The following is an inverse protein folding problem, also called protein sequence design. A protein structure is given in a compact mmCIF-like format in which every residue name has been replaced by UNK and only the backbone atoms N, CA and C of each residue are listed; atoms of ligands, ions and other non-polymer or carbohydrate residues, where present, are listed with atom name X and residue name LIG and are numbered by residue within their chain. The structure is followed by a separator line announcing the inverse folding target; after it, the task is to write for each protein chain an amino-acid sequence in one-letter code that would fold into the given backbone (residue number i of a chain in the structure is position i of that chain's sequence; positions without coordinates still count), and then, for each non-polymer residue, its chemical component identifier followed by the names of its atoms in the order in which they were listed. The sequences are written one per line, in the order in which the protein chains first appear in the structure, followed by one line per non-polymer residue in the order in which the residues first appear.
data_IF_011806553357
#
_entry.id   IF_011806553357
#
_cell.length_a   1.000
_cell.length_b   1.000
_cell.length_c   1.000
_cell.angle_alpha   90.00
_cell.angle_beta   90.00
_cell.angle_gamma   90.00
#
_symmetry.space_group_name_H-M   'P 1'
#
loop_
_entity.id
_entity.type
_entity.pdbx_description
1 polymer ?
#
# COMPACT_ATOMS: atom_id res chain seq x y z
N UNK A 1 -2.80 5.34 -11.69
CA UNK A 1 -3.56 3.90 -11.78
C UNK A 1 -2.54 2.86 -12.45
N UNK A 2 -2.37 1.69 -11.61
CA UNK A 2 -1.40 0.68 -12.14
C UNK A 2 -1.37 -0.67 -10.72
N UNK A 3 -1.53 -1.28 -11.15
CA UNK A 3 -1.49 -2.89 -10.36
C UNK A 3 -0.49 -3.29 -9.31
N UNK A 4 -0.44 -2.64 -8.40
CA UNK A 4 0.89 -3.16 -7.61
C UNK A 4 1.34 -4.27 -7.18
N UNK A 5 2.87 -4.95 -7.34
CA UNK A 5 2.93 -6.10 -7.13
C UNK A 5 2.72 -6.49 -5.19
N UNK A 6 1.89 -7.58 -5.10
CA UNK A 6 1.45 -7.53 -3.45
C UNK A 6 2.89 -8.86 -3.34
N UNK A 7 3.44 -8.29 -2.38
CA UNK A 7 4.33 -8.76 -1.49
C UNK A 7 3.47 -10.48 -0.53
N UNK A 8 4.27 -11.19 -0.43
CA UNK A 8 3.99 -12.50 0.14
C UNK A 8 4.56 -12.87 1.04
N UNK A 9 4.35 -13.34 2.13
CA UNK A 9 4.93 -14.09 3.98
C UNK A 9 5.98 -14.87 3.31
N UNK A 10 7.34 -15.02 2.99
CA UNK A 10 8.18 -13.93 4.24
C UNK A 10 8.92 -13.04 3.94
N UNK A 11 8.30 -11.84 2.94
CA UNK A 11 8.95 -10.91 2.63
C UNK A 11 9.35 -10.13 3.77
N UNK A 12 10.38 -9.37 4.30
CA UNK A 12 11.01 -8.93 5.64
C UNK A 12 10.39 -7.16 5.49
N UNK A 13 9.63 -6.94 4.27
CA UNK A 13 8.90 -5.48 4.93
C UNK A 13 7.69 -5.64 4.84
N UNK A 14 7.53 -7.05 5.18
CA UNK A 14 6.02 -7.43 6.17
C UNK A 14 6.07 -6.64 7.36
N UNK A 15 7.24 -6.54 7.93
CA UNK A 15 8.00 -6.54 9.56
C UNK A 15 8.60 -5.46 9.62
N UNK A 16 8.96 -4.52 8.52
CA UNK A 16 9.29 -3.13 8.97
C UNK A 16 8.04 -2.13 9.38
N UNK A 17 8.76 -1.25 10.37
CA UNK A 17 7.93 0.14 10.47
C UNK A 17 8.08 0.57 9.58
N UNK A 18 6.70 0.97 9.02
CA UNK A 18 5.98 2.15 8.58
C UNK A 18 6.51 3.87 9.12
N UNK A 19 7.03 4.27 8.60
CA UNK A 19 7.07 5.69 8.14
C UNK A 19 5.96 6.60 8.06
N UNK A 20 5.82 7.50 9.41
CA UNK A 20 4.54 8.62 8.94
C UNK A 20 4.42 9.73 7.73
N UNK A 21 3.25 9.56 7.34
CA UNK A 21 3.06 10.55 6.67
C UNK A 21 2.82 12.07 6.71
N UNK A 22 3.68 12.95 6.66
CA UNK A 22 3.48 14.32 7.34
C UNK A 22 2.33 15.19 6.34
N UNK A 23 2.37 14.68 5.78
CA UNK A 23 1.38 15.75 3.93
C UNK A 23 1.10 15.01 3.56
N UNK A 24 -0.50 15.12 2.90
CA UNK A 24 -0.84 14.10 1.84
C UNK A 24 -0.71 15.24 0.45
N UNK A 25 0.26 14.54 -0.14
CA UNK A 25 0.58 14.86 -1.80
C UNK A 25 -0.11 14.26 -2.46
N UNK A 26 0.16 15.09 -3.87
CA UNK A 26 -0.79 13.99 -4.97
C UNK A 26 -0.11 12.95 -5.07
N UNK A 27 1.51 12.73 -5.20
CA UNK A 27 1.92 11.21 -5.02
C UNK A 27 1.10 10.20 -3.40
N UNK A 28 1.01 10.63 -2.67
CA UNK A 28 0.13 10.04 -1.47
C UNK A 28 -1.04 9.69 -2.05
N UNK A 29 -2.06 10.46 -2.87
CA UNK A 29 -3.25 10.56 -2.94
C UNK A 29 -2.92 9.46 -4.32
N UNK A 30 -2.33 9.08 -5.11
CA UNK A 30 -2.15 8.67 -6.19
C UNK A 30 -1.65 7.03 -5.95
N UNK A 31 -0.47 6.79 -4.70
CA UNK A 31 -0.59 5.43 -3.98
C UNK A 31 -1.41 5.36 -3.90
N UNK A 32 -2.31 6.14 -2.80
CA UNK A 32 -3.87 5.45 -2.27
C UNK A 32 -4.82 4.56 -3.37
N UNK A 33 -5.07 5.56 -4.41
CA UNK A 33 -5.29 5.06 -5.69
C UNK A 33 -5.18 3.90 -6.53
N UNK A 34 -3.80 3.35 -6.32
CA UNK A 34 -3.12 2.23 -6.98
C UNK A 34 -3.27 1.30 -6.23
N UNK A 35 -3.22 1.74 -4.67
CA UNK A 35 -3.57 0.61 -3.55
C UNK A 35 -5.29 0.02 -3.61
N UNK A 36 -6.33 0.87 -3.77
CA UNK A 36 -7.75 0.85 -3.92
C UNK A 36 -7.73 -0.19 -5.36
N UNK A 37 -7.40 0.16 -6.60
CA UNK A 37 -7.50 -0.61 -7.66
C UNK A 37 -6.98 -2.11 -7.50
N UNK A 38 -5.32 -2.22 -6.72
CA UNK A 38 -5.04 -3.47 -6.52
C UNK A 38 -5.43 -4.28 -5.48
N UNK A 39 -5.89 -3.52 -4.82
CA UNK A 39 -7.39 -4.46 -3.44
C UNK A 39 -8.32 -5.13 -4.68
N UNK A 40 -9.37 -4.44 -5.03
CA UNK A 40 -10.15 -4.82 -5.56
C UNK A 40 -9.68 -5.63 -6.76
N UNK A 41 -8.95 -5.57 -7.65
CA UNK A 41 -8.35 -6.53 -8.82
C UNK A 41 -8.31 -7.76 -7.88
N UNK A 42 -7.47 -7.98 -6.49
CA UNK A 42 -7.26 -9.16 -5.74
C UNK A 42 -8.03 -9.81 -4.82
N UNK A 43 -9.54 -9.09 -4.93
CA UNK A 43 -11.01 -9.28 -4.29
C UNK A 43 -10.34 -9.39 -2.65
N UNK A 44 -9.89 -8.29 -2.33
CA UNK A 44 -9.46 -7.61 -1.05
C UNK A 44 -10.28 -7.06 -0.29
N UNK A 45 -10.31 -6.92 1.22
CA UNK A 45 -11.39 -6.09 1.44
C UNK A 45 -10.27 -4.63 2.55
N UNK A 46 -9.35 -4.71 1.93
CA UNK A 46 -8.22 -4.46 3.10
C UNK A 46 -6.80 -4.24 2.32
N UNK A 47 -6.08 -3.24 2.10
CA UNK A 47 -4.76 -3.11 1.66
C UNK A 47 -3.85 -1.82 2.23
N UNK A 48 -2.10 -2.70 3.20
CA UNK A 48 -1.63 -1.87 3.55
C UNK A 48 -0.25 -1.42 2.66
N UNK A 49 0.18 -0.01 2.89
CA UNK A 49 1.42 0.03 1.79
C UNK A 49 2.47 -0.31 2.11
N UNK A 50 2.58 -1.47 2.97
CA UNK A 50 3.99 -2.59 3.08
C UNK A 50 3.57 -3.22 2.32
N UNK A 51 1.99 -3.87 2.28
CA UNK A 51 1.92 -5.38 1.13
C UNK A 51 2.35 -5.21 -0.28
N UNK A 52 2.57 -3.61 -0.75
CA UNK A 52 2.88 -2.95 -2.12
C UNK A 52 4.31 -2.86 -2.21
N UNK A 53 4.95 -2.92 -1.21
CA UNK A 53 6.25 -2.80 -1.44
C UNK A 53 6.44 -0.58 -0.56
N UNK A 54 5.66 -0.41 -0.03
CA UNK A 54 5.61 0.73 0.47
C UNK A 54 5.69 1.04 1.93
N UNK A 55 6.74 1.76 2.76
CA UNK A 55 6.92 2.06 4.01
C UNK A 55 6.37 2.83 4.76
N UNK A 56 5.04 3.41 4.32
CA UNK A 56 4.21 4.29 4.66
C UNK A 56 3.38 4.29 5.39
N UNK A 57 3.12 4.94 6.64
CA UNK A 57 1.37 4.98 7.17
C UNK A 57 0.53 4.81 6.62
N UNK A 58 -0.25 4.30 5.50
CA UNK A 58 -1.60 4.15 4.34
C UNK A 58 -1.67 2.66 4.61
N UNK A 59 -3.05 2.64 4.61
CA UNK A 59 -4.21 1.52 4.61
C UNK A 59 -5.32 2.32 3.42
N UNK A 60 -5.93 1.09 2.91
CA UNK A 60 -6.98 1.49 2.06
C UNK A 60 -8.25 0.26 2.67
N UNK A 61 -9.69 0.67 2.75
CA UNK A 61 -10.70 -0.30 3.10
C UNK A 61 -11.99 -0.13 2.80
#
# INVERSE_FOLDING_TARGET
MAILKIKKYPDPILRKKCQEVKEVTEEIKNLGWDMVETMTENQGIGLSAPQVGELKRIIVV
#
